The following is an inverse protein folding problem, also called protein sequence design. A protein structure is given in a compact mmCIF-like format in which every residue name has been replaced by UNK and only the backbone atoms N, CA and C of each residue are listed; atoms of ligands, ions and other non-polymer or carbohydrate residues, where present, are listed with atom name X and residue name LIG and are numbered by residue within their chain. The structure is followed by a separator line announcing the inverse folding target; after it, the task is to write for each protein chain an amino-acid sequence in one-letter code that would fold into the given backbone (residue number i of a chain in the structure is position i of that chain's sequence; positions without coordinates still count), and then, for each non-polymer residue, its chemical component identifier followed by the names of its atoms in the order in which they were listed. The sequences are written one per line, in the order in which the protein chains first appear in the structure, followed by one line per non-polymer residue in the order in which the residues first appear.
data_IF_675289816915
#
_entry.id   IF_675289816915
#
_cell.length_a   1.000
_cell.length_b   1.000
_cell.length_c   1.000
_cell.angle_alpha   90.00
_cell.angle_beta   90.00
_cell.angle_gamma   90.00
#
_symmetry.space_group_name_H-M   'P 1'
#
loop_
_entity.id
_entity.type
_entity.pdbx_description
1 polymer ?
#
# COMPACT_ATOMS: atom_id res chain seq x y z
N UNK A 1 6.98 6.38 6.82
CA UNK A 1 5.38 6.19 6.68
C UNK A 1 5.38 4.58 6.74
N UNK A 2 3.97 4.08 6.79
CA UNK A 2 3.61 2.20 6.69
C UNK A 2 2.97 3.12 5.30
N UNK A 3 3.66 1.78 4.14
CA UNK A 3 3.21 1.96 3.19
C UNK A 3 2.52 0.88 2.81
N UNK A 4 0.83 -0.27 2.43
CA UNK A 4 0.47 -1.32 2.10
C UNK A 4 0.77 -1.26 0.65
N UNK A 5 0.92 -2.07 0.11
CA UNK A 5 1.08 -2.37 -1.71
C UNK A 5 0.24 -3.61 -1.75
N UNK A 6 -0.64 -3.50 -2.96
CA UNK A 6 -1.82 -4.91 -3.04
C UNK A 6 -1.61 -4.80 -5.03
N UNK A 7 -1.25 -5.71 -5.42
CA UNK A 7 -1.55 -6.00 -6.74
C UNK A 7 -2.08 -7.18 -7.32
N UNK A 8 -2.94 -7.26 -7.95
CA UNK A 8 -3.17 -8.61 -8.92
C UNK A 8 -2.88 -9.07 -9.83
N UNK A 9 -2.74 -9.71 -9.15
CA UNK A 9 -1.36 -10.88 -10.60
C UNK A 9 -1.16 -10.42 -11.98
N UNK A 10 -2.20 -9.77 -12.51
CA UNK A 10 -2.21 -9.00 -13.76
C UNK A 10 -1.33 -7.56 -13.74
N UNK A 11 -1.19 -7.18 -12.25
CA UNK A 11 -0.48 -5.66 -12.30
C UNK A 11 1.27 -6.28 -11.62
N UNK A 12 1.00 -7.48 -11.01
CA UNK A 12 2.46 -7.46 -10.27
C UNK A 12 3.26 -6.64 -10.73
N UNK A 13 3.42 -6.99 -12.51
CA UNK A 13 4.65 -6.52 -12.99
C UNK A 13 4.66 -4.77 -12.90
N UNK A 14 3.69 -4.40 -13.33
CA UNK A 14 3.71 -2.87 -13.32
C UNK A 14 3.88 -2.25 -12.04
N UNK A 15 3.40 -3.15 -10.89
CA UNK A 15 3.66 -2.36 -10.16
C UNK A 15 5.57 -3.12 -8.88
N UNK A 16 5.82 -3.79 -10.22
CA UNK A 16 6.89 -4.27 -9.78
C UNK A 16 8.16 -3.11 -10.61
N UNK A 17 7.77 -2.69 -11.51
CA UNK A 17 8.13 -1.69 -12.51
C UNK A 17 8.05 -0.30 -11.52
N UNK A 18 6.79 0.14 -11.11
CA UNK A 18 6.62 1.48 -10.44
C UNK A 18 7.29 1.30 -8.86
N UNK A 19 7.95 0.33 -8.36
CA UNK A 19 8.67 0.30 -7.23
C UNK A 19 9.98 0.31 -7.31
N UNK A 20 10.45 -0.51 -8.59
CA UNK A 20 11.99 -0.30 -9.17
C UNK A 20 12.39 1.88 -9.45
N UNK A 21 11.40 2.58 -10.02
CA UNK A 21 11.48 3.69 -10.26
C UNK A 21 11.55 4.43 -9.61
N UNK A 22 10.63 3.98 -8.05
CA UNK A 22 10.49 4.80 -6.88
C UNK A 22 11.12 3.98 -5.59
N UNK A 23 11.78 3.36 -5.76
CA UNK A 23 12.76 2.32 -5.00
C UNK A 23 13.41 3.74 -3.69
N UNK A 24 14.07 4.61 -4.25
CA UNK A 24 14.88 5.36 -3.30
C UNK A 24 14.12 5.98 -2.09
N UNK A 25 13.01 6.50 -2.92
CA UNK A 25 11.69 6.99 -1.94
C UNK A 25 11.13 6.04 -1.00
N UNK A 26 10.41 4.80 -1.46
CA UNK A 26 10.03 3.76 -0.72
C UNK A 26 10.93 3.22 0.45
N UNK A 27 12.50 3.41 -0.25
CA UNK A 27 12.82 2.58 1.01
C UNK A 27 13.13 3.51 2.58
N UNK A 28 13.14 4.87 2.55
CA UNK A 28 12.91 5.54 3.45
C UNK A 28 11.43 4.93 4.25
N UNK A 29 10.78 4.44 4.16
CA UNK A 29 9.80 3.94 4.43
C UNK A 29 9.23 2.45 4.69
N UNK A 30 8.44 2.16 6.00
CA UNK A 30 8.48 0.59 6.44
C UNK A 30 6.87 0.66 5.15
N UNK A 31 7.10 -0.84 4.53
CA UNK A 31 6.50 -1.67 3.76
C UNK A 31 6.02 -2.89 4.20
N UNK A 32 4.45 -2.89 3.91
CA UNK A 32 3.75 -4.38 3.41
C UNK A 32 3.16 -4.52 2.72
N UNK A 33 2.92 -5.95 2.38
CA UNK A 33 2.24 -6.22 1.11
C UNK A 33 1.43 -7.97 1.26
N UNK A 34 0.71 -7.78 0.60
CA UNK A 34 0.03 -8.80 0.12
C UNK A 34 1.77 -10.34 -0.44
N UNK A 35 1.30 -11.69 0.55
CA UNK A 35 2.12 -12.74 0.53
C UNK A 35 3.27 -12.41 -1.37
N UNK A 36 2.64 -12.80 -2.12
CA UNK A 36 3.19 -13.14 -3.84
C UNK A 36 3.71 -11.91 -4.05
N UNK A 37 2.64 -10.54 -3.89
CA UNK A 37 3.57 -9.59 -4.49
C UNK A 37 4.70 -8.94 -3.47
N UNK A 38 4.71 -9.06 -2.18
CA UNK A 38 5.91 -8.77 -1.11
C UNK A 38 7.23 -9.31 -2.03
N UNK A 39 6.83 -10.58 -2.22
CA UNK A 39 7.95 -11.40 -2.87
C UNK A 39 8.58 -11.06 -4.04
N UNK A 40 7.37 -10.45 -5.45
CA UNK A 40 7.69 -10.07 -6.74
C UNK A 40 8.15 -8.77 -6.61
N UNK A 41 8.11 -8.27 -5.22
CA UNK A 41 8.42 -6.26 -5.26
C UNK A 41 10.28 -6.31 -4.85
N UNK A 42 10.26 -7.51 -3.67
CA UNK A 42 11.66 -7.91 -3.14
C UNK A 42 12.56 -8.24 -3.82
N UNK A 43 11.99 -9.16 -4.23
CA UNK A 43 13.31 -9.98 -5.80
C UNK A 43 13.46 -8.98 -6.88
N UNK A 44 12.41 -7.82 -7.31
CA UNK A 44 12.99 -7.09 -8.20
C UNK A 44 13.63 -5.98 -7.76
N UNK A 45 13.23 -5.25 -6.46
CA UNK A 45 13.97 -4.21 -6.14
C UNK A 45 15.07 -4.57 -5.04
N UNK A 46 14.90 -5.33 -4.01
CA UNK A 46 15.72 -5.76 -2.77
C UNK A 46 15.02 -4.84 -1.71
N UNK A 47 14.06 -4.23 -1.69
CA UNK A 47 13.56 -3.63 -0.57
C UNK A 47 12.84 -4.60 0.52
N UNK A 48 12.86 -4.47 2.03
CA UNK A 48 12.28 -4.83 2.71
C UNK A 48 11.04 -4.72 3.36
N UNK A 49 9.70 -5.82 3.05
CA UNK A 49 9.01 -5.59 3.09
C UNK A 49 8.15 -7.06 3.59
N UNK A 50 7.05 -6.10 4.80
CA UNK A 50 6.71 -6.80 5.56
C UNK A 50 5.47 -8.18 4.83
N UNK A 51 5.81 -9.55 4.72
CA UNK A 51 4.58 -10.48 4.47
C UNK A 51 3.49 -10.57 5.32
N UNK A 52 2.24 -10.05 4.73
CA UNK A 52 1.08 -10.51 4.64
C UNK A 52 0.67 -12.21 4.00
N UNK A 53 -0.35 -12.38 4.68
CA UNK A 53 -1.09 -13.52 3.94
C UNK A 53 -1.38 -13.29 2.43
N UNK A 54 -1.01 -14.76 1.79
CA UNK A 54 -1.82 -14.24 0.12
C UNK A 54 -3.04 -13.24 -0.08
N UNK A 55 -3.30 -12.75 -0.61
CA UNK A 55 -4.61 -12.03 -1.20
C UNK A 55 -5.94 -13.15 -0.83
N UNK A 56 -5.66 -13.95 -1.16
CA UNK A 56 -6.81 -15.01 -1.43
C UNK A 56 -7.12 -15.71 -0.05
N UNK A 57 -5.83 -15.66 0.63
CA UNK A 57 -6.31 -16.35 1.88
C UNK A 57 -5.82 -15.19 3.41
N UNK A 58 -6.58 -13.95 3.36
CA UNK A 58 -7.31 -13.76 4.12
C UNK A 58 -5.73 -11.89 4.08
N UNK A 59 -5.37 -11.61 3.07
CA UNK A 59 -3.78 -10.28 2.99
C UNK A 59 -4.90 -9.65 2.72
N UNK A 60 -5.85 -9.48 2.03
CA UNK A 60 -6.23 -7.99 1.84
C UNK A 60 -7.06 -8.03 3.52
N UNK A 61 -7.69 -8.77 4.03
CA UNK A 61 -7.98 -8.26 5.40
C UNK A 61 -7.27 -8.39 6.31
N UNK A 62 -6.18 -8.61 6.68
CA UNK A 62 -4.87 -8.41 7.37
C UNK A 62 -4.74 -7.08 7.20
N UNK A 63 -4.55 -6.23 6.32
CA UNK A 63 -4.36 -5.02 5.60
C UNK A 63 -5.59 -3.96 5.98
N UNK A 64 -6.11 -4.28 5.60
CA UNK A 64 -7.66 -3.37 6.17
C UNK A 64 -7.70 -3.25 7.60
N UNK A 65 -7.45 -4.51 8.33
CA UNK A 65 -7.51 -4.53 9.99
C UNK A 65 -6.47 -3.54 10.26
N UNK A 66 -5.11 -3.46 9.71
CA UNK A 66 -4.07 -2.53 10.00
C UNK A 66 -4.19 -1.21 9.92
N UNK A 67 -5.26 -0.69 8.77
CA UNK A 67 -5.76 0.56 8.20
C UNK A 67 -6.73 0.97 9.31
N UNK A 68 -7.44 -0.23 9.80
CA UNK A 68 -9.15 0.17 10.90
C UNK A 68 -8.10 0.75 11.91
N UNK A 69 -6.73 -0.04 12.55
CA UNK A 69 -5.83 0.68 13.72
C UNK A 69 -4.98 1.73 13.07
N UNK A 70 -5.10 2.34 12.02
CA UNK A 70 -4.65 3.81 11.65
C UNK A 70 -2.95 3.38 11.86
N UNK A 71 -2.92 2.06 11.78
CA UNK A 71 -1.33 1.50 11.22
C UNK A 71 -0.83 1.50 9.76
N UNK A 72 -1.29 2.00 9.07
CA UNK A 72 -0.68 2.22 7.67
C UNK A 72 -1.15 3.89 6.98
N UNK A 73 -0.64 4.42 6.61
CA UNK A 73 -0.38 5.93 5.96
C UNK A 73 -0.73 6.01 4.72
N UNK A 74 -0.59 5.14 3.44
CA UNK A 74 -0.74 5.10 1.93
C UNK A 74 -1.20 3.26 1.70
N UNK A 75 -2.09 3.47 0.89
CA UNK A 75 -2.20 1.92 0.03
C UNK A 75 -2.27 2.17 -1.53
N UNK A 76 -1.21 1.11 -2.07
CA UNK A 76 -1.30 1.35 -3.76
C UNK A 76 -1.73 0.15 -3.85
N UNK A 77 -3.09 0.14 -4.29
CA UNK A 77 -3.88 -1.29 -4.71
C UNK A 77 -4.13 -1.43 -6.50
N UNK A 78 -3.17 -1.60 -6.63
CA UNK A 78 -3.43 -2.17 -8.34
C UNK A 78 -4.61 -3.04 -8.89
N UNK A 79 -5.95 -2.94 -9.18
CA UNK A 79 -6.75 -4.11 -9.71
C UNK A 79 -6.98 -4.52 -10.79
N UNK A 80 -6.66 -5.63 -11.10
CA UNK A 80 -6.94 -6.39 -12.95
C UNK A 80 -8.30 -5.66 -12.82
N UNK A 81 -8.38 -4.74 -14.12
CA UNK A 81 -9.18 -3.88 -14.69
C UNK A 81 -9.87 -4.27 -15.56
N UNK A 82 -10.03 -5.38 -16.26
CA UNK A 82 -10.04 -6.55 -17.46
C UNK A 82 -11.64 -6.18 -17.55
N UNK A 83 -12.47 -6.38 -18.29
CA UNK A 83 -14.07 -6.35 -18.40
C UNK A 83 -14.79 -7.95 -17.64
N UNK A 84 -15.39 -8.09 -16.61
CA UNK A 84 -16.04 -9.71 -16.21
C UNK A 84 -15.27 -9.48 -14.99
N UNK A 85 -14.10 -9.28 -14.23
CA UNK A 85 -13.43 -9.48 -12.90
C UNK A 85 -13.91 -8.53 -11.84
N UNK A 86 -14.21 -10.17 -11.03
CA UNK A 86 -14.95 -9.68 -9.82
C UNK A 86 -14.08 -9.00 -8.99
N UNK A 87 -14.04 -7.86 -8.02
CA UNK A 87 -13.28 -7.75 -6.62
C UNK A 87 -13.39 -8.43 -6.44
N UNK A 88 -12.30 -9.16 -5.33
CA UNK A 88 -12.13 -9.53 -4.01
C UNK A 88 -12.99 -9.03 -2.91
N UNK A 89 -13.59 -10.12 -2.09
CA UNK A 89 -14.54 -9.62 -1.28
C UNK A 89 -14.08 -8.60 -0.16
N UNK A 90 -12.91 -8.39 -0.44
CA UNK A 90 -12.15 -7.65 1.15
C UNK A 90 -11.83 -6.09 0.18
N UNK A 91 -12.17 -5.52 -0.93
CA UNK A 91 -11.77 -4.53 -1.66
C UNK A 91 -12.54 -3.38 -1.35
N UNK A 92 -13.96 -3.65 -0.97
CA UNK A 92 -14.94 -2.65 -0.55
C UNK A 92 -14.41 -2.36 0.80
N UNK A 93 -14.50 -3.24 1.61
CA UNK A 93 -13.71 -2.97 2.81
C UNK A 93 -12.91 -2.12 2.79
N UNK A 94 -11.52 -1.91 2.29
CA UNK A 94 -10.52 -1.72 2.49
C UNK A 94 -10.60 -0.36 1.55
N UNK A 95 -11.06 -0.15 0.35
CA UNK A 95 -11.35 1.14 0.60
C UNK A 95 -11.91 1.77 1.24
N UNK A 96 -13.43 1.64 1.82
CA UNK A 96 -14.24 2.10 3.36
C UNK A 96 -13.26 2.38 4.50
N UNK A 97 -11.91 1.73 4.96
CA UNK A 97 -11.46 2.01 5.81
C UNK A 97 -10.76 2.86 5.43
N UNK A 98 -10.29 3.02 4.18
CA UNK A 98 -9.04 3.99 3.88
C UNK A 98 -9.46 5.54 3.81
N UNK A 99 -10.94 5.54 3.48
CA UNK A 99 -11.64 7.01 3.51
C UNK A 99 -12.22 6.96 4.76
N UNK A 100 -12.88 6.27 5.77
CA UNK A 100 -12.73 6.43 6.80
C UNK A 100 -11.67 6.97 7.99
N UNK A 101 -10.20 6.46 7.51
CA UNK A 101 -9.13 6.89 7.68
C UNK A 101 -8.34 8.09 7.35
N UNK A 102 -9.08 8.63 6.10
CA UNK A 102 -8.40 9.52 5.51
C UNK A 102 -6.66 9.23 4.78
N UNK A 103 -7.36 8.08 4.50
CA UNK A 103 -5.83 7.60 3.83
C UNK A 103 -5.69 7.56 2.41
N UNK A 104 -4.67 8.02 2.07
CA UNK A 104 -4.52 8.16 0.46
C UNK A 104 -4.60 6.59 -0.01
N UNK A 105 -5.28 6.58 -1.46
CA UNK A 105 -5.48 5.12 -2.23
C UNK A 105 -5.04 5.53 -3.31
N UNK A 106 -3.80 4.53 -4.32
CA UNK A 106 -3.57 5.04 -5.37
C UNK A 106 -4.20 3.42 -6.04
N UNK A 107 -5.28 3.74 -7.26
CA UNK A 107 -5.65 1.99 -8.14
C UNK A 107 -5.03 2.28 -8.74
N UNK A 108 -4.23 2.86 -9.63
CA UNK A 108 -3.61 2.97 -10.82
C UNK A 108 -2.33 3.52 -10.70
N UNK A 109 -1.08 3.19 -11.53
CA UNK A 109 0.07 3.98 -11.56
C UNK A 109 -0.27 5.69 -11.83
N UNK A 110 -0.94 5.95 -12.06
CA UNK A 110 -0.84 7.42 -12.50
C UNK A 110 -1.41 8.06 -11.24
N UNK A 111 -2.38 8.04 -9.91
CA UNK A 111 -2.37 8.23 -9.06
C UNK A 111 -1.47 7.65 -7.88
N UNK A 112 -0.93 6.81 -8.26
CA UNK A 112 0.24 6.29 -7.31
C UNK A 112 1.47 6.85 -7.60
N UNK A 113 1.69 7.54 -8.84
CA UNK A 113 3.07 8.58 -8.99
C UNK A 113 2.78 10.02 -8.13
N UNK A 114 1.83 10.67 -8.38
CA UNK A 114 1.33 11.63 -7.68
C UNK A 114 1.16 11.45 -6.26
N UNK A 115 0.69 9.84 -5.71
CA UNK A 115 0.85 10.16 -4.40
C UNK A 115 2.20 10.06 -3.43
N UNK A 116 3.40 9.37 -4.22
CA UNK A 116 4.57 9.58 -3.88
C UNK A 116 5.46 10.12 -4.16
N UNK A 117 5.36 11.19 -5.44
CA UNK A 117 5.76 12.04 -5.31
C UNK A 117 5.72 13.51 -4.12
N UNK A 118 4.35 13.40 -3.84
CA UNK A 118 3.51 13.98 -2.36
C UNK A 118 4.14 13.72 -1.00
N UNK A 119 4.82 12.50 -1.28
CA UNK A 119 5.32 11.83 0.05
C UNK A 119 6.70 12.72 0.42
N UNK A 120 7.65 12.38 -1.35
CA UNK A 120 8.88 12.96 -1.19
C UNK A 120 8.88 13.93 -1.11
N UNK A 121 7.83 15.42 -1.14
CA UNK A 121 7.41 16.75 -0.59
C UNK A 121 7.76 16.57 0.46
N UNK A 122 6.98 15.93 1.51
CA UNK A 122 6.72 16.20 2.44
C UNK A 122 5.08 16.49 2.81
N UNK A 123 4.29 16.37 1.59
CA UNK A 123 2.60 17.26 1.99
C UNK A 123 1.92 16.33 2.78
N UNK A 124 2.14 14.98 2.88
CA UNK A 124 1.56 13.52 3.51
C UNK A 124 2.23 13.56 5.21
N UNK A 125 2.67 14.93 5.61
CA UNK A 125 4.19 14.45 7.23
C UNK A 125 2.67 14.92 8.05
N UNK A 126 1.52 15.49 7.84
CA UNK A 126 0.56 16.29 9.18
C UNK A 126 -0.05 14.50 9.14
N UNK A 127 -0.06 13.91 8.78
CA UNK A 127 -0.43 12.39 8.87
C UNK A 127 0.34 11.99 10.35
N UNK A 128 1.60 12.15 10.55
CA UNK A 128 2.55 11.62 11.69
C UNK A 128 2.29 12.50 12.45
N UNK A 129 2.02 13.66 12.03
CA UNK A 129 2.21 14.37 13.37
C UNK A 129 0.57 14.22 14.10
N UNK A 130 -0.86 13.73 13.16
CA UNK A 130 -2.13 13.94 14.38
C UNK A 130 -2.10 12.40 14.47
N UNK A 131 -1.41 11.44 14.12
CA UNK A 131 -1.49 9.91 14.03
C UNK A 131 -0.70 9.55 15.84
N UNK A 132 -1.87 9.10 16.30
CA UNK A 132 -0.82 8.84 17.71
C UNK A 132 -0.49 7.59 17.91
N UNK A 133 -0.31 7.08 16.66
CA UNK A 133 0.31 5.53 16.29
C UNK A 133 1.71 5.66 15.83
N UNK A 134 1.91 7.54 15.88
CA UNK A 134 3.32 7.55 14.71
C UNK A 134 4.20 7.48 15.71
N UNK A 135 5.38 7.10 15.03
CA UNK A 135 6.65 7.07 16.09
C UNK A 135 6.85 8.45 16.48
N UNK A 136 6.16 9.78 16.16
CA UNK A 136 6.68 11.04 16.76
C UNK A 136 5.75 11.26 18.05
N UNK A 137 4.80 10.80 18.13
CA UNK A 137 3.48 10.37 18.80
C UNK A 137 4.22 9.69 20.18
N UNK A 138 4.70 8.22 19.79
CA UNK A 138 5.10 7.33 20.81
C UNK A 138 6.35 7.80 21.55
N UNK A 139 6.03 7.69 22.88
CA UNK A 139 7.23 7.91 24.25
C UNK A 139 7.62 6.73 24.39
#
# INVERSE_FOLDING_TARGET
MQIAIIAHDMKKELMAQFCIAYCGTLSKHKLCATAVTAKYISEATGLEIDKMMAGDQGGEEQIASRIAYNEIDILLYFKDTRPNQKDHPAATELLRVCDANNIPVATNIATAEVVINALERGDLDWREIVNPNSALNRK
#
